data_IF_643266057564
#
_entry.id   IF_643266057564
#
_cell.length_a   1.000
_cell.length_b   1.000
_cell.length_c   1.000
_cell.angle_alpha   90.00
_cell.angle_beta   90.00
_cell.angle_gamma   90.00
#
_symmetry.space_group_name_H-M   'P 1'
#
loop_
_entity.id
_entity.type
_entity.pdbx_description
1 polymer ?
#
# COMPACT_ATOMS: atom_id res chain seq x y z
N UNK A 1 -17.23 2.94 -0.31
CA UNK A 1 -16.34 2.85 0.42
C UNK A 1 -15.27 3.68 1.15
N UNK A 2 -15.25 3.44 2.39
CA UNK A 2 -14.27 4.52 2.73
C UNK A 2 -12.70 4.34 2.05
N UNK A 3 -11.73 5.38 2.18
CA UNK A 3 -10.53 5.24 1.68
C UNK A 3 -9.85 4.60 1.98
N UNK A 4 -10.04 4.51 3.66
CA UNK A 4 -9.04 3.73 4.21
C UNK A 4 -10.50 2.85 5.29
N UNK A 5 -9.51 1.24 5.52
CA UNK A 5 -10.28 0.50 6.32
C UNK A 5 -9.01 -0.30 7.18
N UNK A 6 -9.43 -0.87 8.14
CA UNK A 6 -8.59 -2.33 8.71
C UNK A 6 -9.05 -3.42 8.44
N UNK A 7 -8.44 -4.27 8.24
CA UNK A 7 -8.38 -5.86 7.20
C UNK A 7 -7.87 -6.72 9.12
N UNK A 8 -8.02 -7.73 9.53
CA UNK A 8 -7.28 -8.52 10.34
C UNK A 8 -7.03 -9.85 9.57
N UNK A 9 -7.90 -10.29 8.67
CA UNK A 9 -8.15 -11.46 8.13
C UNK A 9 -7.78 -11.20 7.22
N UNK A 10 -6.19 -11.73 6.79
CA UNK A 10 -5.55 -12.09 5.63
C UNK A 10 -5.39 -12.92 5.00
N UNK A 11 -6.00 -13.25 3.56
CA UNK A 11 -5.67 -14.27 2.67
C UNK A 11 -4.97 -14.00 1.63
N UNK A 12 -3.38 -14.69 1.29
CA UNK A 12 -2.35 -14.66 0.37
C UNK A 12 -2.82 -15.32 -0.84
N UNK A 13 -3.01 -14.63 -1.94
CA UNK A 13 -3.19 -15.17 -3.14
C UNK A 13 -1.41 -14.97 -3.82
N UNK A 14 -1.54 -16.01 -4.28
CA UNK A 14 0.17 -16.61 -4.80
C UNK A 14 0.02 -16.73 -6.39
N UNK A 15 -1.16 -16.46 -6.54
CA UNK A 15 -1.27 -16.91 -8.53
C UNK A 15 -2.30 -15.76 -8.25
N UNK A 16 -1.82 -14.96 -9.80
CA UNK A 16 -2.98 -13.94 -10.60
C UNK A 16 -4.22 -14.63 -11.08
N UNK A 17 -3.83 -15.71 -11.69
CA UNK A 17 -5.22 -16.41 -12.11
C UNK A 17 -6.23 -17.39 -11.02
N UNK A 18 -5.64 -17.27 -9.57
CA UNK A 18 -6.35 -17.93 -8.89
C UNK A 18 -6.68 -16.61 -8.28
N UNK A 19 -6.43 -15.20 -8.36
CA UNK A 19 -7.22 -13.75 -7.87
C UNK A 19 -8.19 -14.02 -8.77
N UNK A 20 -8.14 -13.68 -10.28
CA UNK A 20 -9.15 -13.55 -10.82
C UNK A 20 -10.00 -15.02 -11.08
N UNK A 21 -10.06 -15.84 -10.41
CA UNK A 21 -11.35 -16.94 -10.20
C UNK A 21 -11.59 -16.64 -8.97
N UNK A 22 -11.17 -16.06 -7.97
CA UNK A 22 -11.82 -15.56 -7.04
C UNK A 22 -12.82 -14.47 -7.52
N UNK A 23 -12.22 -13.63 -8.21
CA UNK A 23 -12.66 -12.26 -8.35
C UNK A 23 -13.95 -12.63 -9.14
N UNK A 24 -14.14 -13.88 -10.18
CA UNK A 24 -15.31 -14.03 -11.04
C UNK A 24 -16.23 -14.87 -10.42
N UNK A 25 -16.08 -15.32 -9.17
CA UNK A 25 -16.74 -15.77 -7.91
C UNK A 25 -17.43 -14.80 -7.41
N UNK A 26 -16.39 -13.37 -7.33
CA UNK A 26 -17.13 -12.51 -6.17
C UNK A 26 -17.76 -11.47 -6.78
N UNK A 27 -16.90 -10.89 -7.76
CA UNK A 27 -17.48 -9.37 -8.47
C UNK A 27 -18.92 -8.99 -8.82
N UNK A 28 -19.37 -10.48 -8.99
CA UNK A 28 -20.84 -10.65 -9.24
C UNK A 28 -21.83 -9.63 -7.53
N UNK A 29 -21.17 -9.67 -6.75
CA UNK A 29 -21.45 -9.69 -5.14
C UNK A 29 -21.35 -8.78 -4.38
N UNK A 30 -20.39 -7.60 -5.35
CA UNK A 30 -19.89 -6.25 -4.47
C UNK A 30 -21.35 -6.24 -3.23
N UNK A 31 -22.62 -6.26 -3.81
CA UNK A 31 -23.62 -5.83 -3.06
C UNK A 31 -23.87 -7.19 -2.08
N UNK A 32 -23.42 -8.18 -1.63
CA UNK A 32 -23.68 -9.23 -0.54
C UNK A 32 -22.36 -9.61 0.03
N UNK A 33 -20.89 -9.04 0.01
CA UNK A 33 -19.90 -8.72 0.72
C UNK A 33 -19.89 -8.28 1.90
N UNK A 34 -20.91 -7.20 2.12
CA UNK A 34 -21.13 -6.73 3.59
C UNK A 34 -22.05 -7.80 4.08
N UNK A 35 -22.70 -8.82 3.64
CA UNK A 35 -23.50 -9.33 4.17
C UNK A 35 -22.97 -10.74 5.18
N UNK A 36 -21.73 -10.88 4.35
CA UNK A 36 -21.08 -12.03 4.51
C UNK A 36 -19.55 -11.57 5.98
N UNK A 37 -19.51 -10.46 6.00
CA UNK A 37 -18.33 -10.28 7.29
C UNK A 37 -16.83 -10.15 6.41
N UNK A 38 -16.94 -9.57 5.24
CA UNK A 38 -15.71 -9.81 4.52
C UNK A 38 -15.29 -8.39 4.87
N UNK A 39 -15.82 -7.10 5.69
CA UNK A 39 -15.14 -5.91 5.57
C UNK A 39 -14.05 -6.12 6.49
N UNK A 40 -13.53 -7.20 7.48
CA UNK A 40 -13.01 -7.44 7.94
C UNK A 40 -11.50 -8.11 7.65
N UNK A 41 -11.91 -8.49 6.29
CA UNK A 41 -10.71 -9.49 5.19
C UNK A 41 -10.13 -8.28 4.18
N UNK A 42 -8.54 -9.22 3.72
CA UNK A 42 -8.57 -8.70 2.92
C UNK A 42 -7.57 -9.63 2.23
N UNK A 43 -7.60 -9.57 0.70
CA UNK A 43 -6.53 -10.40 -0.17
C UNK A 43 -5.45 -9.71 -0.62
N UNK A 44 -4.62 -10.56 -0.50
CA UNK A 44 -2.84 -10.03 -0.34
C UNK A 44 -2.16 -10.26 -1.35
N UNK A 45 -1.58 -9.87 -2.19
CA UNK A 45 -0.34 -10.25 -2.82
C UNK A 45 1.05 -10.00 -2.15
N UNK A 46 2.32 -10.81 -3.18
CA UNK A 46 3.40 -10.68 -2.65
C UNK A 46 3.80 -9.51 -3.01
N UNK A 47 4.24 -8.38 -2.56
CA UNK A 47 4.99 -7.11 -2.64
C UNK A 47 6.39 -7.00 -3.48
N UNK A 48 6.30 -6.01 -3.75
CA UNK A 48 7.48 -5.40 -5.17
C UNK A 48 8.63 -6.38 -5.29
N UNK A 49 8.90 -6.69 -3.90
CA UNK A 49 10.12 -7.44 -3.90
C UNK A 49 10.06 -8.94 -3.58
N UNK A 50 8.83 -9.16 -3.80
CA UNK A 50 8.11 -11.00 -4.01
C UNK A 50 8.20 -11.46 -2.45
N UNK A 51 7.96 -10.56 -1.26
CA UNK A 51 8.44 -11.18 0.09
C UNK A 51 6.81 -11.06 0.71
N UNK A 52 6.35 -12.15 1.01
CA UNK A 52 5.01 -13.07 1.35
C UNK A 52 4.65 -11.78 2.69
N UNK A 53 2.96 -11.46 2.52
CA UNK A 53 2.64 -10.67 3.70
C UNK A 53 2.85 -11.23 5.04
N UNK A 54 2.85 -10.69 5.77
CA UNK A 54 3.05 -11.34 7.66
C UNK A 54 1.54 -12.32 7.88
N UNK A 55 1.52 -12.96 8.81
CA UNK A 55 0.46 -13.34 9.41
C UNK A 55 0.02 -12.34 10.61
N UNK A 56 -1.68 -12.17 9.59
CA UNK A 56 -2.72 -11.45 10.80
C UNK A 56 -3.58 -12.27 11.18
N UNK A 57 -4.20 -12.75 12.16
CA UNK A 57 -4.93 -13.42 12.99
C UNK A 57 -5.79 -12.48 14.20
N UNK A 58 -5.99 -11.84 14.03
CA UNK A 58 -6.25 -10.78 15.23
C UNK A 58 -7.78 -10.67 14.97
N UNK A 59 -8.73 -10.42 15.99
CA UNK A 59 -10.05 -9.97 15.87
C UNK A 59 -10.34 -8.35 15.88
N UNK A 60 -11.11 -7.99 14.96
CA UNK A 60 -11.61 -6.90 15.25
C UNK A 60 -12.36 -6.57 16.09
N UNK A 61 -11.79 -5.51 17.04
CA UNK A 61 -12.18 -4.72 18.21
C UNK A 61 -13.06 -3.64 17.69
N UNK A 62 -13.87 -3.09 18.34
CA UNK A 62 -14.73 -2.03 18.40
C UNK A 62 -13.97 -0.43 18.63
N UNK A 63 -12.80 -0.68 19.35
CA UNK A 63 -11.66 0.30 19.70
C UNK A 63 -10.35 0.79 18.53
N UNK A 64 -11.02 -0.31 17.59
CA UNK A 64 -10.09 -0.03 16.41
C UNK A 64 -10.22 1.18 15.47
N UNK A 65 -9.58 2.30 15.23
CA UNK A 65 -9.79 3.41 14.70
C UNK A 65 -8.86 3.92 12.93
N UNK A 66 -9.39 3.98 12.39
CA UNK A 66 -8.57 4.34 11.57
C UNK A 66 -8.96 6.09 10.48
N UNK A 67 -8.29 6.49 10.07
CA UNK A 67 -8.28 7.99 9.84
C UNK A 67 -7.21 8.79 9.34
N UNK A 68 -7.62 9.37 7.99
CA UNK A 68 -6.62 10.03 7.15
C UNK A 68 -6.61 11.87 7.86
N UNK A 69 -5.46 11.74 7.40
CA UNK A 69 -4.88 13.43 7.98
C UNK A 69 -4.59 14.04 7.36
N UNK A 70 -5.77 14.86 7.15
CA UNK A 70 -5.19 15.77 5.34
C UNK A 70 -4.44 16.62 5.52
N UNK A 71 -3.45 16.74 4.21
CA UNK A 71 -2.70 17.16 4.45
C UNK A 71 -2.93 17.68 2.67
N UNK A 72 -1.92 18.44 2.30
CA UNK A 72 -2.04 19.37 0.82
C UNK A 72 -1.20 19.06 -0.17
N UNK A 73 -0.76 17.86 0.34
CA UNK A 73 0.62 17.44 -0.79
C UNK A 73 -0.20 15.48 -1.26
N UNK A 74 -0.44 15.98 -2.76
CA UNK A 74 -0.70 14.62 -3.65
C UNK A 74 -0.12 13.66 -3.38
N UNK A 75 1.46 13.64 -3.25
CA UNK A 75 2.42 12.66 -3.33
C UNK A 75 2.75 12.23 -1.80
N UNK A 76 1.79 12.48 -0.79
CA UNK A 76 2.06 12.33 0.65
C UNK A 76 0.49 11.85 1.19
N UNK A 77 0.57 10.51 1.40
CA UNK A 77 -0.73 10.19 2.53
C UNK A 77 -0.26 9.84 4.09
N UNK A 78 -0.69 10.53 4.87
CA UNK A 78 -0.27 10.09 6.29
C UNK A 78 -2.12 9.88 7.16
N UNK A 79 -1.66 8.64 7.37
CA UNK A 79 -2.78 7.89 8.05
C UNK A 79 -2.83 7.49 9.60
N UNK A 80 -3.66 7.69 10.23
CA UNK A 80 -3.39 7.43 11.84
C UNK A 80 -4.38 5.87 11.99
N UNK A 81 -3.40 5.25 12.51
CA UNK A 81 -4.20 3.72 12.67
C UNK A 81 -3.97 3.58 14.31
N UNK A 82 -5.10 2.98 14.98
CA UNK A 82 -5.26 2.18 16.18
C UNK A 82 -5.88 0.87 16.06
N UNK A 83 -5.27 0.10 16.95
CA UNK A 83 -5.60 -1.41 16.46
C UNK A 83 -5.53 -2.12 17.93
N UNK A 84 -6.13 -2.86 18.25
CA UNK A 84 -6.33 -3.98 19.13
C UNK A 84 -5.21 -5.08 19.04
N UNK A 85 -5.39 -5.03 17.54
CA UNK A 85 -4.57 -6.54 17.56
C UNK A 85 -3.86 -6.29 15.74
N UNK A 86 -2.40 -7.12 15.76
CA UNK A 86 -2.11 -7.51 14.57
C UNK A 86 -2.93 -7.13 13.28
N UNK A 87 -2.72 -6.46 12.26
CA UNK A 87 -3.73 -5.95 11.22
C UNK A 87 -3.07 -5.84 10.01
N UNK A 88 -3.71 -5.15 9.40
CA UNK A 88 -3.66 -4.79 7.78
C UNK A 88 -4.53 -3.44 7.98
N UNK A 89 -3.63 -1.87 7.41
CA UNK A 89 -4.23 -1.09 6.71
C UNK A 89 -4.71 -0.79 5.22
N UNK A 90 -5.50 -0.91 4.57
CA UNK A 90 -5.83 -1.49 3.69
C UNK A 90 -6.21 0.04 3.06
N UNK A 91 -5.39 0.81 1.88
CA UNK A 91 -6.14 2.18 1.89
C UNK A 91 -6.30 1.60 0.21
N UNK A 92 -7.38 2.41 -0.33
CA UNK A 92 -8.28 2.54 -1.35
C UNK A 92 -7.81 3.01 -2.52
N UNK A 93 -6.93 2.86 -3.40
CA UNK A 93 -5.83 3.73 -3.80
C UNK A 93 -5.21 2.95 -4.40
N UNK A 94 -5.24 2.72 -5.95
CA UNK A 94 -4.43 2.31 -7.05
C UNK A 94 -3.38 1.93 -6.71
N UNK A 95 -2.57 0.69 -6.20
CA UNK A 95 -1.70 -0.06 -6.48
C UNK A 95 -0.82 0.66 -7.61
N UNK A 96 0.45 1.32 -7.35
CA UNK A 96 1.23 1.83 -8.71
C UNK A 96 2.87 1.40 -7.69
N UNK A 97 3.21 1.03 -8.78
CA UNK A 97 5.22 1.07 -8.39
C UNK A 97 5.99 2.63 -8.03
N UNK A 98 6.71 2.27 -6.93
CA UNK A 98 7.23 3.91 -6.25
C UNK A 98 6.47 4.15 -5.46
N UNK A 99 5.70 3.88 -4.54
CA UNK A 99 5.24 4.16 -3.75
C UNK A 99 5.89 3.76 -2.22
N UNK A 100 6.57 4.47 -1.44
CA UNK A 100 7.32 3.83 -0.31
C UNK A 100 6.38 3.78 1.29
N UNK A 101 5.92 3.13 1.73
CA UNK A 101 5.48 3.23 3.20
C UNK A 101 6.55 2.84 4.29
N UNK A 102 6.00 3.73 5.41
CA UNK A 102 6.13 3.92 6.39
C UNK A 102 5.63 3.63 8.00
N UNK A 103 5.85 2.95 8.93
CA UNK A 103 5.18 3.22 9.89
C UNK A 103 5.68 3.62 11.32
N UNK A 104 5.78 4.31 11.72
CA UNK A 104 6.38 5.45 12.89
C UNK A 104 7.70 5.40 12.75
N UNK A 105 7.81 5.94 11.14
CA UNK A 105 9.04 6.59 10.58
C UNK A 105 10.00 5.45 10.35
N UNK A 106 9.74 4.05 10.69
CA UNK A 106 10.08 2.57 10.18
C UNK A 106 9.91 2.75 8.61
N UNK A 107 11.10 2.15 7.76
CA UNK A 107 10.17 1.32 6.35
C UNK A 107 9.41 0.21 6.31
N UNK A 108 8.38 0.10 5.58
CA UNK A 108 7.23 -0.87 5.89
C UNK A 108 7.13 -1.67 4.43
N UNK A 109 6.89 -2.84 4.53
CA UNK A 109 6.01 -3.44 3.35
C UNK A 109 4.89 -2.73 2.54
N UNK A 110 4.74 -2.42 1.16
CA UNK A 110 3.61 -2.18 0.87
C UNK A 110 2.86 -3.68 0.04
N UNK A 111 1.92 -4.11 0.40
CA UNK A 111 1.50 -5.25 -0.79
C UNK A 111 0.41 -4.68 -1.25
N UNK A 112 -0.01 -5.38 -2.39
CA UNK A 112 -1.10 -5.26 -3.29
C UNK A 112 -2.44 -5.90 -2.51
N UNK A 113 -3.64 -5.45 -2.56
CA UNK A 113 -4.80 -5.56 -1.95
C UNK A 113 -5.69 -5.68 -2.70
N UNK A 114 -6.87 -7.09 -2.57
CA UNK A 114 -8.18 -6.77 -3.28
C UNK A 114 -7.51 -6.77 -5.07
N UNK A 115 -6.57 -6.78 -5.12
CA UNK A 115 -5.93 -6.54 -7.08
C UNK A 115 -5.92 -5.14 -7.39
N UNK A 116 -6.34 -4.13 -6.63
CA UNK A 116 -6.04 -2.96 -7.10
C UNK A 116 -5.89 -2.04 -6.03
N UNK A 117 -6.14 -2.43 -5.10
CA UNK A 117 -5.53 -1.21 -4.10
C UNK A 117 -4.25 -1.80 -2.78
N UNK A 118 -3.77 -0.92 -1.92
CA UNK A 118 -2.53 -1.47 -1.04
C UNK A 118 -2.91 -1.81 -0.01
N UNK A 119 -1.85 -2.17 0.98
CA UNK A 119 -2.35 -2.79 2.32
C UNK A 119 -0.99 -2.70 2.75
N UNK A 120 -0.66 -1.83 4.04
CA UNK A 120 0.23 -2.13 4.82
C UNK A 120 0.30 -2.98 6.74
N UNK A 121 0.63 -3.53 6.97
CA UNK A 121 1.30 -4.53 8.11
C UNK A 121 1.04 -3.47 9.07
N UNK A 122 -0.12 -3.58 10.31
CA UNK A 122 0.66 -2.43 11.61
C UNK A 122 0.39 -3.45 12.31
N UNK A 123 1.32 -3.22 13.45
CA UNK A 123 1.04 -3.83 14.52
C UNK A 123 0.35 -3.67 15.55
N UNK A 124 -0.29 -3.92 16.66
CA UNK A 124 -1.20 -3.51 18.20
C UNK A 124 -0.69 -2.43 18.55
N UNK A 125 -1.43 -1.32 18.74
CA UNK A 125 -1.41 -0.14 19.08
C UNK A 125 -1.30 0.73 18.23
N UNK A 126 -1.17 2.39 18.72
CA UNK A 126 -0.97 3.73 17.84
C UNK A 126 -0.07 3.86 17.16
N UNK A 127 -0.69 3.85 15.81
CA UNK A 127 0.91 3.69 14.92
C UNK A 127 0.18 4.88 13.55
N UNK A 128 1.41 5.93 13.11
CA UNK A 128 1.13 6.99 12.19
C UNK A 128 1.55 5.92 10.73
N UNK A 129 1.13 5.89 9.73
CA UNK A 129 1.54 5.21 8.26
C UNK A 129 1.57 6.35 7.56
N UNK A 130 3.11 6.96 6.81
CA UNK A 130 3.36 7.68 6.04
C UNK A 130 3.33 6.83 5.11
N UNK A 131 2.61 7.17 3.67
CA UNK A 131 3.41 6.80 2.62
C UNK A 131 3.51 8.20 1.59
N UNK A 132 4.71 7.93 0.72
CA UNK A 132 5.34 8.46 -0.19
C UNK A 132 5.62 8.28 -1.51
N UNK A 133 5.57 8.92 -2.84
CA UNK A 133 5.41 8.45 -3.86
C UNK A 133 7.04 8.88 -4.57
N UNK A 134 8.24 7.94 -4.44
CA UNK A 134 8.92 8.09 -4.89
C UNK A 134 9.92 7.26 -5.70
N UNK A 135 9.21 7.40 -7.40
CA UNK A 135 9.52 6.45 -8.07
C UNK A 135 11.10 6.57 -8.47
N UNK A 136 11.79 5.31 -8.74
CA UNK A 136 13.11 5.28 -9.04
C UNK A 136 13.86 5.76 -10.28
N UNK A 137 12.58 6.17 -11.22
CA UNK A 137 12.61 6.11 -12.52
C UNK A 137 13.46 8.28 -12.21
N UNK A 138 12.55 8.73 -11.28
CA UNK A 138 12.97 10.17 -11.16
C UNK A 138 14.61 10.47 -10.60
N UNK A 139 14.96 9.59 -9.35
CA UNK A 139 16.52 9.63 -9.67
C UNK A 139 17.08 8.94 -10.72
N UNK A 140 17.27 8.11 -11.79
CA UNK A 140 17.72 8.35 -13.03
C UNK A 140 17.70 9.33 -13.59
N UNK A 141 16.27 9.70 -13.91
CA UNK A 141 16.15 11.19 -14.68
C UNK A 141 17.36 12.21 -14.47
N UNK A 142 17.66 12.55 -12.88
CA UNK A 142 18.10 13.66 -12.68
C UNK A 142 19.70 13.14 -12.78
N UNK A 143 19.74 11.54 -12.47
CA UNK A 143 21.47 11.83 -13.09
C UNK A 143 21.55 11.68 -14.44
N UNK A 144 20.98 11.44 -15.83
CA UNK A 144 21.06 11.58 -16.88
C UNK A 144 21.26 12.77 -17.08
N UNK A 145 20.17 14.09 -16.31
CA UNK A 145 20.49 15.29 -16.93
C UNK A 145 21.65 15.79 -16.68
N UNK A 146 22.36 15.49 -15.30
CA UNK A 146 23.33 16.21 -14.57
C UNK A 146 24.54 15.58 -15.79
N UNK A 147 24.15 14.26 -16.18
CA UNK A 147 25.42 14.03 -16.76
C UNK A 147 25.48 14.46 -18.38
N UNK A 148 24.13 14.96 -18.74
CA UNK A 148 24.22 15.51 -20.00
C UNK A 148 24.71 17.14 -20.11
N UNK A 149 24.56 17.86 -19.16
CA UNK A 149 24.99 19.06 -18.78
C UNK A 149 26.35 19.09 -18.17
N UNK A 150 26.83 18.00 -18.00
CA UNK A 150 28.52 17.55 -17.44
C UNK A 150 29.11 17.61 -19.29
N UNK A 151 28.49 17.10 -20.10
CA UNK A 151 28.83 16.57 -21.17
C UNK A 151 28.47 17.94 -22.46
N UNK A 152 27.57 18.86 -21.92
CA UNK A 152 27.60 20.08 -22.68
C UNK A 152 28.73 21.07 -22.44
N UNK A 153 28.92 21.23 -21.16
CA UNK A 153 29.57 22.12 -20.56
C UNK A 153 31.31 21.65 -21.17
N UNK A 154 31.92 20.56 -20.61
CA UNK A 154 32.84 20.04 -21.46
C UNK A 154 33.09 20.27 -23.34
N UNK A 155 31.97 19.97 -24.06
CA UNK A 155 32.09 20.45 -25.35
C UNK A 155 32.61 21.69 -25.28
N UNK A 156 31.48 22.82 -24.70
CA UNK A 156 31.96 24.12 -24.68
C UNK A 156 33.41 24.47 -24.53
N UNK A 157 33.88 23.79 -22.78
CA UNK A 157 34.82 24.24 -22.95
C UNK A 157 36.47 24.16 -23.59
N UNK A 158 35.76 23.19 -24.68
CA UNK A 158 36.72 22.69 -25.75
C UNK A 158 37.13 23.35 -27.17
N UNK A 159 35.94 24.47 -27.14
CA UNK A 159 35.43 25.33 -28.71
C UNK A 159 35.79 26.31 -27.86
#
# INVERSE_FOLDING_TARGET
MPRVRIAHKAATVTDAQAAQTWLKQFAGSAAHAAALGLDDSVVLEPDAEGRSPPTSSGARSPQDEVGIRDQPDPDRLVVSARLESPGFVVIADTYYPGWEARVDGSPASLFPADLLFRAVFVPSGEHDILLRYEPASFRYGVGLFVLGCLVCAAVLLTT
#
